data_IF_391032768491
#
_entry.id   IF_391032768491
#
_cell.length_a   1.000
_cell.length_b   1.000
_cell.length_c   1.000
_cell.angle_alpha   90.00
_cell.angle_beta   90.00
_cell.angle_gamma   90.00
#
_symmetry.space_group_name_H-M   'P 1'
#
loop_
_entity.id
_entity.type
_entity.pdbx_description
1 polymer ?
#
# COMPACT_ATOMS: atom_id res chain seq x y z
N UNK A 1 -31.67 -20.31 40.01
CA UNK A 1 -31.10 -21.68 39.62
C UNK A 1 -30.63 -21.55 38.16
N UNK A 2 -29.57 -20.66 37.37
CA UNK A 2 -29.32 -20.93 35.99
C UNK A 2 -28.74 -21.77 35.64
N UNK A 3 -29.40 -23.08 34.82
CA UNK A 3 -29.17 -24.33 34.04
C UNK A 3 -27.62 -23.92 33.48
N UNK A 4 -26.98 -24.59 34.21
CA UNK A 4 -25.40 -24.95 33.67
C UNK A 4 -25.71 -26.12 32.77
N UNK A 5 -26.04 -25.63 31.94
CA UNK A 5 -26.52 -27.19 30.30
C UNK A 5 -24.84 -26.67 29.78
N UNK A 6 -24.61 -28.25 29.39
CA UNK A 6 -23.16 -28.64 29.07
C UNK A 6 -23.20 -27.32 27.96
N UNK A 7 -21.54 -27.05 28.49
CA UNK A 7 -20.69 -26.34 27.52
C UNK A 7 -19.95 -27.57 27.00
N UNK A 8 -20.32 -27.92 25.52
CA UNK A 8 -19.45 -28.46 24.90
C UNK A 8 -18.13 -28.53 24.97
N UNK A 9 -17.58 -29.08 25.38
CA UNK A 9 -15.83 -28.52 25.73
C UNK A 9 -15.01 -28.73 24.41
N UNK A 10 -15.19 -27.82 23.74
CA UNK A 10 -14.63 -27.77 22.47
C UNK A 10 -12.58 -28.01 22.46
N UNK A 11 -11.91 -28.94 22.38
CA UNK A 11 -10.59 -29.02 22.25
C UNK A 11 -9.71 -27.97 21.17
N UNK A 12 -10.24 -27.82 19.94
CA UNK A 12 -9.53 -27.58 18.89
C UNK A 12 -8.36 -28.23 18.24
N UNK A 13 -7.35 -27.18 17.75
CA UNK A 13 -6.37 -28.14 17.58
C UNK A 13 -5.46 -28.03 18.17
N UNK A 14 -3.94 -29.02 18.16
CA UNK A 14 -3.09 -29.08 19.26
C UNK A 14 -1.92 -28.48 18.12
N UNK A 15 -0.89 -28.16 19.19
CA UNK A 15 0.32 -27.47 18.63
C UNK A 15 1.06 -28.13 17.21
N UNK A 16 1.11 -29.40 17.47
CA UNK A 16 1.25 -30.34 16.73
C UNK A 16 0.72 -29.90 15.08
N UNK A 17 -0.61 -30.26 14.78
CA UNK A 17 -1.65 -30.13 14.42
C UNK A 17 -1.42 -28.46 13.79
N UNK A 18 -1.52 -27.61 14.49
CA UNK A 18 -1.14 -26.42 14.08
C UNK A 18 -0.15 -26.01 13.05
N UNK A 19 1.07 -26.69 13.63
CA UNK A 19 2.48 -26.64 13.09
C UNK A 19 2.79 -27.45 11.65
N UNK A 20 1.68 -28.35 11.39
CA UNK A 20 1.73 -29.06 10.30
C UNK A 20 0.76 -28.25 9.42
N UNK A 21 0.09 -28.08 9.46
CA UNK A 21 -0.70 -26.84 9.03
C UNK A 21 -0.24 -25.90 8.36
N UNK A 22 0.79 -25.50 9.06
CA UNK A 22 1.42 -23.92 8.52
C UNK A 22 2.58 -24.62 7.80
N UNK A 23 3.37 -25.80 7.75
CA UNK A 23 3.88 -26.16 6.82
C UNK A 23 3.42 -26.62 5.75
N UNK A 24 1.86 -26.57 5.61
CA UNK A 24 1.16 -27.14 4.46
C UNK A 24 0.75 -25.94 3.40
N UNK A 25 1.16 -24.85 4.04
CA UNK A 25 0.87 -23.18 4.17
C UNK A 25 -0.63 -23.54 4.27
N UNK A 26 -1.36 -24.14 4.67
CA UNK A 26 -3.02 -23.90 5.12
C UNK A 26 -3.35 -22.62 6.30
N UNK A 27 -2.48 -21.81 5.87
CA UNK A 27 -3.12 -20.55 6.84
C UNK A 27 -3.55 -19.57 6.07
N UNK A 28 -4.62 -18.53 7.22
CA UNK A 28 -4.84 -17.29 6.63
C UNK A 28 -4.07 -16.32 6.20
N UNK A 29 -2.77 -16.40 5.91
CA UNK A 29 -2.25 -15.39 5.29
C UNK A 29 -2.22 -14.61 4.10
N UNK A 30 -3.48 -13.94 3.55
CA UNK A 30 -3.96 -13.82 2.21
C UNK A 30 -3.66 -11.71 2.68
N UNK A 31 -3.03 -11.82 1.76
CA UNK A 31 -2.14 -10.20 1.85
C UNK A 31 -2.51 -10.08 0.73
N UNK A 32 -3.51 -9.20 0.11
CA UNK A 32 -3.28 -8.36 -1.22
C UNK A 32 -2.64 -7.20 -1.41
N UNK A 33 -1.00 -7.68 -2.03
CA UNK A 33 -0.68 -6.35 -1.57
C UNK A 33 -0.72 -5.23 -2.48
N UNK A 34 -1.46 -4.29 -1.89
CA UNK A 34 -1.86 -3.12 -2.60
C UNK A 34 -0.82 -2.50 -2.01
N UNK A 35 0.14 -2.63 -1.21
CA UNK A 35 1.71 -1.54 -1.53
C UNK A 35 2.82 -1.41 -2.27
N UNK A 36 3.09 -0.65 -2.73
CA UNK A 36 4.29 -0.52 -3.76
C UNK A 36 5.44 -1.00 -3.58
N UNK A 37 5.54 -1.85 -3.85
CA UNK A 37 6.96 -2.55 -3.77
C UNK A 37 8.43 -1.94 -3.85
N UNK A 38 9.00 -1.96 -2.55
CA UNK A 38 10.60 -1.21 -2.30
C UNK A 38 10.97 -1.23 -3.60
N UNK A 39 11.48 -2.30 -4.74
CA UNK A 39 12.05 -2.36 -5.94
C UNK A 39 10.80 -0.99 -7.02
N UNK A 40 9.76 -0.74 -6.93
CA UNK A 40 8.98 -0.06 -7.72
C UNK A 40 9.13 1.67 -7.16
N UNK A 41 9.43 1.52 -5.85
CA UNK A 41 9.97 3.49 -5.01
C UNK A 41 11.58 3.77 -5.93
N UNK A 42 12.72 2.24 -6.13
CA UNK A 42 13.48 2.81 -6.19
C UNK A 42 13.71 3.15 -7.50
N UNK A 43 13.27 2.26 -8.36
CA UNK A 43 12.98 2.61 -9.69
C UNK A 43 12.15 3.53 -10.49
N UNK A 44 11.45 4.22 -9.72
CA UNK A 44 10.58 5.41 -9.74
C UNK A 44 11.35 6.66 -9.26
N UNK A 45 12.05 6.46 -8.63
CA UNK A 45 13.06 8.11 -8.22
C UNK A 45 14.33 8.02 -8.91
N UNK A 46 15.15 6.38 -9.57
CA UNK A 46 16.13 6.70 -10.39
C UNK A 46 16.05 6.89 -11.27
N UNK A 47 14.92 5.80 -12.29
CA UNK A 47 14.83 5.87 -13.80
C UNK A 47 13.42 7.09 -14.23
N UNK A 48 14.10 8.03 -13.96
CA UNK A 48 13.19 9.42 -14.25
C UNK A 48 14.06 9.94 -15.62
N UNK A 49 12.98 10.39 -16.43
CA UNK A 49 14.12 11.23 -17.59
C UNK A 49 14.59 12.44 -17.73
N UNK A 50 14.41 12.72 -15.91
CA UNK A 50 15.08 13.58 -15.73
C UNK A 50 16.92 13.17 -15.12
N UNK A 51 16.48 12.25 -14.56
CA UNK A 51 18.36 11.59 -14.13
C UNK A 51 18.73 10.88 -15.57
N UNK A 52 18.26 11.00 -16.28
CA UNK A 52 18.50 10.12 -17.59
C UNK A 52 18.96 11.24 -18.31
N UNK A 53 18.39 12.14 -18.48
CA UNK A 53 19.08 13.66 -19.12
C UNK A 53 20.74 14.60 -18.13
N UNK A 54 20.49 14.40 -16.75
CA UNK A 54 21.56 14.39 -15.78
C UNK A 54 22.68 13.38 -16.09
N UNK A 55 22.50 12.70 -16.33
CA UNK A 55 23.11 11.19 -16.48
C UNK A 55 24.03 11.66 -17.36
N UNK A 56 23.53 11.58 -18.82
CA UNK A 56 23.92 12.08 -20.43
C UNK A 56 24.77 13.37 -20.54
N UNK A 57 24.31 14.62 -19.42
CA UNK A 57 25.15 15.60 -19.01
C UNK A 57 26.38 15.16 -18.96
N UNK A 58 26.11 14.34 -17.44
CA UNK A 58 27.22 14.15 -16.54
C UNK A 58 28.63 13.06 -17.56
N UNK A 59 28.25 12.17 -18.57
CA UNK A 59 28.68 11.66 -19.30
C UNK A 59 29.60 12.85 -20.10
N UNK A 60 28.96 13.66 -21.12
CA UNK A 60 29.44 14.99 -21.99
C UNK A 60 30.66 15.38 -20.96
N UNK A 61 30.22 15.85 -19.57
CA UNK A 61 31.09 16.28 -19.18
C UNK A 61 32.56 15.19 -18.78
N UNK A 62 32.50 14.05 -18.35
CA UNK A 62 33.08 13.28 -18.38
C UNK A 62 34.01 13.48 -19.62
N UNK A 63 33.80 13.35 -20.89
CA UNK A 63 34.42 12.88 -22.35
C UNK A 63 35.11 14.06 -22.50
N UNK A 64 34.96 15.35 -22.23
CA UNK A 64 35.96 16.61 -22.21
C UNK A 64 36.30 17.17 -20.67
N UNK A 65 36.90 16.02 -19.78
CA UNK A 65 37.85 16.31 -19.03
C UNK A 65 36.70 17.43 -17.93
N UNK A 66 35.76 17.57 -17.83
CA UNK A 66 35.71 18.86 -17.04
C UNK A 66 35.19 17.97 -15.72
N UNK A 67 36.13 17.93 -14.86
CA UNK A 67 35.64 17.17 -13.61
C UNK A 67 35.03 17.85 -12.54
N UNK A 68 35.50 19.42 -12.18
CA UNK A 68 35.03 20.47 -11.73
C UNK A 68 33.30 20.28 -11.59
N UNK A 69 33.35 20.23 -13.01
CA UNK A 69 31.68 20.59 -13.27
C UNK A 69 30.24 19.50 -13.07
N UNK A 70 31.39 18.45 -12.64
CA UNK A 70 30.31 17.03 -11.96
C UNK A 70 30.21 17.37 -10.44
N UNK A 71 30.49 18.36 -9.86
CA UNK A 71 29.54 18.27 -8.34
C UNK A 71 27.76 18.50 -8.07
N UNK A 72 27.24 18.97 -9.77
CA UNK A 72 25.90 18.68 -9.45
C UNK A 72 25.17 17.43 -9.32
N UNK A 73 26.61 16.31 -10.02
CA UNK A 73 26.00 15.21 -9.76
C UNK A 73 25.62 14.06 -8.78
N UNK A 74 26.74 14.77 -8.14
CA UNK A 74 26.60 14.34 -6.56
C UNK A 74 24.94 14.98 -5.61
N UNK A 75 24.81 16.50 -6.27
CA UNK A 75 23.58 16.58 -5.31
C UNK A 75 22.06 15.95 -6.57
N UNK A 76 22.66 15.32 -7.78
CA UNK A 76 21.06 14.74 -8.16
C UNK A 76 20.84 13.40 -7.21
N UNK A 77 22.21 12.93 -6.55
CA UNK A 77 22.37 11.33 -6.33
C UNK A 77 22.07 11.44 -4.64
N UNK A 78 22.18 12.41 -4.21
CA UNK A 78 21.73 13.17 -2.78
C UNK A 78 20.33 13.26 -2.98
N UNK A 79 19.51 14.04 -3.66
CA UNK A 79 18.06 14.02 -4.11
C UNK A 79 17.52 12.51 -4.24
N UNK A 80 18.20 11.81 -5.12
CA UNK A 80 17.07 10.96 -5.55
C UNK A 80 17.70 9.88 -4.29
N UNK A 81 18.61 9.77 -3.27
CA UNK A 81 18.85 9.05 -1.87
C UNK A 81 17.46 9.67 -1.17
N UNK A 82 17.73 11.06 -0.62
CA UNK A 82 16.69 11.66 -0.06
C UNK A 82 15.34 11.43 -0.62
N UNK A 83 14.82 11.10 -1.77
CA UNK A 83 13.41 10.44 -2.12
C UNK A 83 12.98 9.31 -1.64
N UNK A 84 13.89 8.47 -2.37
CA UNK A 84 13.96 7.26 -2.14
C UNK A 84 13.42 7.05 -0.01
N UNK A 85 14.79 7.16 0.21
CA UNK A 85 14.30 7.70 1.79
C UNK A 85 13.08 8.22 2.53
N UNK A 86 13.02 9.11 2.31
CA UNK A 86 11.76 9.89 2.42
C UNK A 86 10.31 8.96 2.01
N UNK A 87 9.80 8.62 0.96
CA UNK A 87 9.03 7.15 0.57
C UNK A 87 8.91 6.10 1.25
N UNK A 88 10.22 5.60 1.44
CA UNK A 88 10.41 4.63 2.43
C UNK A 88 9.84 4.39 3.86
N UNK A 89 10.05 5.66 4.37
CA UNK A 89 9.95 6.25 5.69
C UNK A 89 7.86 6.24 5.37
N UNK A 90 7.79 6.88 4.51
CA UNK A 90 6.40 7.15 4.45
C UNK A 90 5.36 5.87 4.46
N UNK A 91 6.10 4.95 3.58
CA UNK A 91 5.31 3.34 3.42
C UNK A 91 5.61 2.86 4.63
N UNK A 92 6.84 2.68 5.57
CA UNK A 92 6.53 2.07 6.47
C UNK A 92 6.18 2.82 7.82
N UNK A 93 5.47 4.14 7.68
CA UNK A 93 4.57 4.67 8.56
C UNK A 93 3.16 4.30 8.58
N UNK A 94 2.63 3.79 7.03
CA UNK A 94 1.35 3.50 6.89
C UNK A 94 1.14 2.32 7.09
N UNK A 95 2.48 1.25 6.87
CA UNK A 95 2.32 0.03 6.94
C UNK A 95 1.84 -0.28 8.22
N UNK A 96 3.08 0.29 9.23
CA UNK A 96 2.93 0.71 10.64
C UNK A 96 1.14 0.77 11.32
N UNK A 97 0.72 2.06 10.68
CA UNK A 97 -0.71 2.41 11.39
C UNK A 97 -1.88 1.12 10.90
N UNK A 98 -1.31 0.82 9.53
CA UNK A 98 -2.24 -0.52 9.16
C UNK A 98 -2.16 -1.77 10.23
N UNK A 99 -0.74 -2.17 10.35
CA UNK A 99 -0.73 -3.57 11.25
C UNK A 99 -1.64 -2.84 12.87
N UNK A 100 -1.75 -1.81 13.36
CA UNK A 100 -2.03 -1.26 14.80
C UNK A 100 -3.34 -1.68 14.96
N UNK A 101 -4.40 -1.67 13.86
CA UNK A 101 -5.78 -1.54 13.50
C UNK A 101 -6.08 -2.81 13.38
N UNK A 102 -5.62 -4.15 13.69
CA UNK A 102 -6.38 -5.77 13.49
C UNK A 102 -6.75 -5.58 14.82
N UNK A 103 -7.98 -5.98 14.51
CA UNK A 103 -8.70 -6.68 16.02
C UNK A 103 -7.99 -8.20 16.37
N UNK A 104 -7.79 -8.62 17.38
CA UNK A 104 -7.43 -9.95 17.31
C UNK A 104 -8.45 -10.77 17.89
N UNK A 105 -8.33 -11.87 17.21
CA UNK A 105 -9.08 -13.45 17.36
C UNK A 105 -9.01 -14.32 18.43
N UNK A 106 -10.24 -14.53 18.62
CA UNK A 106 -10.31 -15.45 19.99
C UNK A 106 -10.39 -17.09 19.44
N UNK A 107 -9.30 -17.56 19.45
CA UNK A 107 -9.20 -18.83 18.93
C UNK A 107 -8.95 -20.08 20.62
N UNK A 108 -9.81 -21.15 19.97
CA UNK A 108 -9.86 -22.62 20.93
C UNK A 108 -8.63 -23.46 20.30
N UNK A 109 -7.35 -23.76 21.37
CA UNK A 109 -6.15 -24.77 20.91
C UNK A 109 -6.03 -25.36 21.93
N UNK A 110 -5.86 -26.55 21.65
CA UNK A 110 -6.00 -27.61 23.30
C UNK A 110 -6.55 -27.44 24.44
N UNK A 111 -7.90 -26.75 24.36
CA UNK A 111 -8.79 -27.20 25.13
C UNK A 111 -8.68 -25.50 25.88
N UNK A 112 -7.92 -24.35 25.55
CA UNK A 112 -7.26 -23.31 25.87
C UNK A 112 -7.64 -21.93 24.86
N UNK A 113 -8.43 -21.15 25.19
CA UNK A 113 -8.98 -19.99 24.37
C UNK A 113 -7.77 -18.26 24.57
N UNK A 114 -7.06 -18.69 23.14
CA UNK A 114 -6.03 -17.90 22.91
C UNK A 114 -6.83 -16.72 22.28
N UNK A 115 -5.63 -15.36 22.17
CA UNK A 115 -6.11 -14.26 21.39
C UNK A 115 -4.67 -14.24 20.11
N UNK A 116 -5.27 -14.25 19.24
CA UNK A 116 -4.10 -14.24 17.61
C UNK A 116 -4.45 -13.47 16.47
N UNK A 117 -3.60 -12.97 15.77
CA UNK A 117 -3.82 -12.59 14.51
C UNK A 117 -4.63 -13.07 13.62
N UNK A 118 -5.69 -12.57 12.84
CA UNK A 118 -6.49 -12.69 12.32
C UNK A 118 -5.31 -13.56 11.02
N UNK A 119 -4.46 -13.87 10.93
CA UNK A 119 -3.10 -14.10 9.46
C UNK A 119 -2.54 -15.74 10.03
N UNK A 120 -2.57 -15.62 11.56
CA UNK A 120 -1.90 -16.68 12.32
C UNK A 120 -2.99 -17.93 12.39
N UNK A 121 -4.52 -17.65 11.76
CA UNK A 121 -5.65 -18.54 11.76
C UNK A 121 -4.85 -19.87 11.03
N UNK A 122 -5.52 -21.11 11.24
CA UNK A 122 -5.33 -22.44 10.23
C UNK A 122 -6.20 -23.07 9.99
N UNK A 123 -6.49 -24.10 9.15
CA UNK A 123 -7.30 -24.35 8.74
C UNK A 123 -8.06 -25.93 9.84
N UNK A 124 -9.56 -25.88 9.93
CA UNK A 124 -9.29 -26.40 11.04
C UNK A 124 -9.67 -25.85 12.30
N UNK A 125 -9.40 -24.50 12.47
CA UNK A 125 -8.88 -23.84 13.67
C UNK A 125 -10.88 -23.31 14.19
N UNK A 126 -10.71 -23.75 15.75
CA UNK A 126 -11.79 -23.64 16.35
C UNK A 126 -11.72 -21.84 17.04
N UNK A 127 -12.69 -20.98 16.61
CA UNK A 127 -13.09 -19.42 16.74
C UNK A 127 -14.33 -19.34 17.51
N UNK A 128 -13.80 -18.58 18.53
CA UNK A 128 -15.05 -17.53 19.11
C UNK A 128 -15.80 -16.21 18.43
N UNK A 129 -16.73 -16.30 18.28
CA UNK A 129 -16.90 -14.38 17.68
C UNK A 129 -18.40 -14.58 18.72
N UNK A 130 -18.22 -13.11 18.88
CA UNK A 130 -19.33 -12.44 19.70
C UNK A 130 -19.68 -11.12 18.70
N UNK A 131 -20.63 -10.74 19.19
CA UNK A 131 -21.56 -9.27 18.39
C UNK A 131 -20.48 -8.46 18.36
N UNK A 132 -20.66 -7.98 17.23
CA UNK A 132 -19.49 -6.93 16.92
C UNK A 132 -18.16 -7.33 16.06
N UNK A 133 -17.93 -8.52 15.85
CA UNK A 133 -16.64 -8.94 15.61
C UNK A 133 -16.85 -9.37 13.96
N UNK A 134 -15.65 -9.24 13.47
CA UNK A 134 -15.72 -9.59 12.29
C UNK A 134 -15.18 -10.73 11.88
N UNK A 135 -15.83 -11.62 11.13
CA UNK A 135 -15.95 -12.72 10.76
C UNK A 135 -14.17 -12.79 9.90
N UNK A 136 -13.23 -13.79 10.39
CA UNK A 136 -12.00 -13.58 9.53
C UNK A 136 -11.58 -14.23 8.68
N UNK A 137 -12.38 -15.53 8.39
CA UNK A 137 -12.15 -16.40 7.97
C UNK A 137 -13.59 -17.17 7.17
N UNK A 138 -13.71 -18.09 6.18
CA UNK A 138 -14.90 -18.72 5.89
C UNK A 138 -15.23 -20.18 6.82
N UNK A 139 -15.94 -20.48 7.87
CA UNK A 139 -16.29 -20.99 9.27
C UNK A 139 -17.61 -21.54 9.01
N UNK A 140 -17.81 -22.83 9.97
CA UNK A 140 -19.28 -23.33 10.14
C UNK A 140 -19.69 -23.43 11.51
N UNK A 141 -20.73 -22.99 11.81
CA UNK A 141 -21.19 -22.88 13.06
C UNK A 141 -21.73 -24.24 14.08
N UNK A 142 -20.42 -24.41 15.08
CA UNK A 142 -20.54 -25.48 15.67
C UNK A 142 -21.02 -25.62 17.11
N UNK A 143 -21.38 -24.44 17.86
CA UNK A 143 -22.74 -24.41 18.71
C UNK A 143 -22.66 -22.47 18.61
N UNK A 144 -23.69 -21.98 19.44
CA UNK A 144 -24.68 -20.83 19.23
C UNK A 144 -25.60 -20.36 17.95
N UNK A 145 -25.75 -18.94 18.27
CA UNK A 145 -26.73 -18.33 17.31
C UNK A 145 -26.18 -17.25 16.85
N UNK A 146 -26.19 -16.63 15.69
CA UNK A 146 -26.00 -14.86 15.44
C UNK A 146 -26.68 -14.88 14.16
N UNK A 147 -26.61 -13.47 14.67
CA UNK A 147 -27.81 -12.77 13.58
C UNK A 147 -26.13 -11.60 12.37
N UNK A 148 -25.86 -11.91 11.47
CA UNK A 148 -24.61 -11.64 10.54
C UNK A 148 -25.24 -10.77 9.71
N UNK A 149 -24.35 -9.65 9.55
CA UNK A 149 -24.43 -8.52 8.01
C UNK A 149 -23.58 -9.05 7.25
N UNK A 150 -24.18 -9.12 6.32
CA UNK A 150 -23.31 -9.64 4.93
C UNK A 150 -23.31 -8.90 3.96
N UNK A 151 -23.97 -7.73 3.82
CA UNK A 151 -24.12 -6.67 3.05
C UNK A 151 -23.15 -5.99 2.08
N UNK A 152 -21.93 -6.21 2.78
CA UNK A 152 -20.88 -5.90 2.17
C UNK A 152 -20.41 -7.15 0.82
N UNK A 153 -20.74 -8.26 1.07
CA UNK A 153 -20.48 -9.38 0.42
C UNK A 153 -21.34 -9.50 -0.72
N UNK A 154 -22.70 -9.30 -0.26
CA UNK A 154 -23.51 -9.76 -1.22
C UNK A 154 -24.52 -8.34 -1.62
N UNK A 155 -24.33 -7.44 -1.10
CA UNK A 155 -25.19 -6.34 -1.40
C UNK A 155 -26.63 -6.18 -0.66
N UNK A 156 -26.86 -7.04 0.04
CA UNK A 156 -28.04 -7.17 0.52
C UNK A 156 -28.38 -6.55 1.84
N UNK A 157 -28.40 -6.05 2.01
CA UNK A 157 -29.06 -4.93 3.58
C UNK A 157 -29.46 -5.77 4.92
N UNK A 158 -30.25 -6.92 4.47
CA UNK A 158 -31.25 -7.91 5.42
C UNK A 158 -29.71 -8.90 6.20
N UNK A 159 -30.38 -8.53 8.11
CA UNK A 159 -29.59 -10.01 8.50
C UNK A 159 -30.16 -11.13 8.50
N UNK A 160 -28.57 -11.62 8.29
CA UNK A 160 -28.87 -13.11 7.48
C UNK A 160 -28.83 -13.99 9.50
N UNK A 161 -29.85 -15.17 9.45
CA UNK A 161 -29.57 -15.82 10.58
C UNK A 161 -28.80 -17.12 10.26
N UNK A 162 -27.92 -17.28 11.27
CA UNK A 162 -26.89 -18.81 11.50
C UNK A 162 -27.46 -19.16 12.50
N UNK A 163 -27.25 -20.66 12.81
CA UNK A 163 -27.48 -21.55 13.38
C UNK A 163 -26.62 -22.60 13.26
N UNK A 164 -26.58 -23.81 14.08
CA UNK A 164 -25.54 -24.90 13.84
C UNK A 164 -25.55 -25.48 12.74
N UNK A 165 -24.07 -25.16 12.13
CA UNK A 165 -23.91 -26.18 10.54
C UNK A 165 -24.15 -25.16 9.82
N UNK A 166 -24.69 -23.91 9.51
CA UNK A 166 -24.34 -22.86 8.84
C UNK A 166 -23.31 -22.50 8.35
N UNK A 167 -23.16 -21.89 7.39
CA UNK A 167 -21.86 -20.96 7.12
C UNK A 167 -21.67 -19.63 7.00
N UNK A 168 -20.23 -19.37 7.94
CA UNK A 168 -19.65 -17.98 7.83
C UNK A 168 -19.10 -17.55 6.98
N UNK A 169 -19.55 -16.67 6.32
CA UNK A 169 -18.63 -15.69 5.31
C UNK A 169 -17.48 -14.79 6.22
N UNK A 170 -16.53 -14.72 5.46
CA UNK A 170 -15.25 -13.77 5.88
C UNK A 170 -15.88 -12.85 5.29
N UNK A 171 -15.30 -11.65 6.07
CA UNK A 171 -15.44 -9.99 5.94
C UNK A 171 -16.91 -9.38 6.30
N UNK A 172 -18.10 -10.42 6.98
CA UNK A 172 -18.99 -10.18 7.22
C UNK A 172 -18.49 -10.18 8.85
N UNK A 173 -20.05 -9.17 9.40
CA UNK A 173 -19.81 -9.10 10.58
C UNK A 173 -20.89 -9.68 11.63
N UNK A 174 -20.99 -9.58 12.66
CA UNK A 174 -21.89 -10.45 14.05
C UNK A 174 -22.58 -9.34 14.37
N UNK A 175 -23.60 -9.04 14.06
CA UNK A 175 -24.61 -8.12 14.82
C UNK A 175 -25.06 -8.42 16.23
N UNK A 176 -25.62 -9.86 16.47
CA UNK A 176 -25.88 -10.06 17.74
C UNK A 176 -25.75 -11.85 17.93
N UNK A 177 -25.95 -12.08 18.94
CA UNK A 177 -25.56 -13.75 19.16
C UNK A 177 -24.25 -13.41 19.64
N UNK A 178 -23.67 -14.98 19.56
CA UNK A 178 -22.32 -15.29 19.85
C UNK A 178 -22.66 -17.07 19.50
N UNK A 179 -20.91 -17.27 18.61
CA UNK A 179 -20.89 -18.86 18.22
C UNK A 179 -19.62 -19.05 18.44
N UNK A 180 -19.87 -20.16 18.43
CA UNK A 180 -18.17 -21.35 18.32
C UNK A 180 -17.86 -21.47 16.82
N UNK A 181 -17.37 -21.41 15.73
CA UNK A 181 -17.11 -22.05 14.66
C UNK A 181 -15.97 -22.49 14.23
N UNK A 182 -15.66 -23.56 13.41
CA UNK A 182 -14.50 -23.89 12.93
C UNK A 182 -13.86 -23.39 11.53
N UNK A 183 -12.88 -23.23 11.16
CA UNK A 183 -12.46 -22.71 10.01
C UNK A 183 -12.20 -23.56 8.96
N UNK A 184 -13.11 -23.24 7.75
CA UNK A 184 -13.28 -23.84 6.52
C UNK A 184 -12.78 -23.86 5.51
N UNK A 185 -12.06 -22.68 5.19
CA UNK A 185 -11.25 -21.69 4.14
C UNK A 185 -10.17 -21.28 4.94
N UNK A 186 -9.06 -20.73 4.53
CA UNK A 186 -8.19 -19.55 4.49
C UNK A 186 -7.77 -19.41 3.28
N UNK A 187 -7.27 -18.10 3.88
CA UNK A 187 -6.71 -17.16 2.99
C UNK A 187 -7.10 -16.80 1.62
N UNK A 188 -6.56 -17.32 0.34
CA UNK A 188 -7.54 -17.24 -0.89
C UNK A 188 -7.99 -18.13 -1.05
N UNK A 189 -8.80 -18.86 -0.84
CA UNK A 189 -9.84 -19.66 -0.31
C UNK A 189 -11.38 -18.88 0.03
N UNK A 190 -10.57 -17.77 0.71
CA UNK A 190 -12.07 -17.48 1.66
C UNK A 190 -13.08 -16.45 0.53
N UNK A 191 -14.20 -16.84 0.85
CA UNK A 191 -15.40 -15.87 0.02
C UNK A 191 -14.86 -14.64 -0.14
N UNK A 192 -14.61 -13.71 0.99
CA UNK A 192 -14.37 -12.40 0.04
C UNK A 192 -12.81 -12.28 -0.65
N UNK A 193 -11.98 -13.36 -0.29
CA UNK A 193 -10.60 -13.24 -1.27
C UNK A 193 -10.76 -13.28 -2.35
N UNK A 194 -11.46 -14.02 -2.63
CA UNK A 194 -11.86 -15.06 -3.87
C UNK A 194 -12.67 -13.44 -4.71
N UNK A 195 -13.85 -13.09 -3.50
CA UNK A 195 -14.60 -11.27 -4.22
C UNK A 195 -13.51 -10.29 -4.60
N UNK A 196 -12.44 -10.46 -3.85
CA UNK A 196 -11.23 -9.00 -3.88
C UNK A 196 -10.28 -9.88 -5.06
N UNK A 197 -10.54 -10.67 -5.58
CA UNK A 197 -9.27 -11.45 -6.40
C UNK A 197 -10.24 -11.21 -8.18
N UNK A 198 -11.80 -11.42 -8.24
CA UNK A 198 -12.56 -10.90 -9.13
C UNK A 198 -12.54 -9.57 -9.14
N UNK A 199 -12.95 -8.42 -8.32
CA UNK A 199 -12.50 -7.35 -8.29
C UNK A 199 -11.20 -6.33 -8.98
N UNK A 200 -10.64 -7.23 -9.08
CA UNK A 200 -9.11 -7.32 -9.07
C UNK A 200 -8.91 -6.13 -10.18
N UNK A 201 -9.82 -5.09 -11.08
CA UNK A 201 -9.57 -3.88 -11.40
C UNK A 201 -9.85 -2.79 -10.50
N UNK A 202 -9.35 -2.80 -9.28
CA UNK A 202 -9.14 -1.88 -8.67
C UNK A 202 -8.02 -1.10 -9.04
N UNK A 203 -8.21 -0.02 -9.90
CA UNK A 203 -7.43 0.65 -10.68
C UNK A 203 -6.86 1.88 -9.44
N UNK A 204 -5.17 1.50 -9.44
CA UNK A 204 -4.74 2.27 -8.34
C UNK A 204 -4.68 3.77 -8.46
N UNK A 205 -4.86 4.23 -7.14
CA UNK A 205 -5.44 5.39 -7.18
C UNK A 205 -4.71 6.56 -7.77
N UNK A 206 -4.40 7.63 -8.53
CA UNK A 206 -3.92 7.89 -9.40
C UNK A 206 -3.64 9.40 -9.00
N UNK A 207 -3.00 9.74 -8.53
CA UNK A 207 -2.12 11.08 -7.88
C UNK A 207 -2.93 12.22 -9.35
N UNK A 208 -3.80 13.36 -9.29
CA UNK A 208 -3.55 13.92 -10.44
C UNK A 208 -2.31 14.88 -10.61
N UNK A 209 -1.78 14.93 -9.04
CA UNK A 209 -0.62 16.08 -9.12
C UNK A 209 0.70 15.41 -9.54
N UNK A 210 0.61 13.83 -9.29
CA UNK A 210 2.44 13.45 -9.90
C UNK A 210 1.60 13.15 -11.45
N UNK A 211 0.62 12.95 -12.12
CA UNK A 211 0.34 12.98 -13.17
C UNK A 211 0.50 14.17 -13.95
N UNK A 212 -0.05 15.53 -13.31
CA UNK A 212 0.71 16.63 -13.83
C UNK A 212 2.02 17.00 -13.87
N UNK A 213 2.95 16.55 -12.79
CA UNK A 213 4.36 16.76 -12.88
C UNK A 213 4.97 15.81 -13.73
N UNK A 214 4.45 14.73 -14.31
CA UNK A 214 5.17 13.68 -14.83
C UNK A 214 5.19 14.07 -16.37
N UNK A 215 3.74 14.94 -16.71
CA UNK A 215 3.34 15.98 -18.42
C UNK A 215 4.36 16.93 -17.88
N UNK A 216 4.43 17.70 -17.03
CA UNK A 216 5.06 19.23 -17.29
C UNK A 216 6.83 18.29 -17.26
N UNK A 217 7.70 17.58 -16.70
CA UNK A 217 8.73 16.69 -17.05
C UNK A 217 8.97 16.38 -18.34
N UNK A 218 7.95 15.60 -18.62
CA UNK A 218 7.97 14.96 -19.84
C UNK A 218 8.14 16.20 -21.18
N UNK A 219 6.84 16.87 -20.97
CA UNK A 219 6.97 18.31 -21.94
C UNK A 219 8.33 19.24 -21.69
N UNK A 220 8.86 19.26 -20.99
CA UNK A 220 9.76 20.14 -20.68
C UNK A 220 11.51 19.24 -21.19
N UNK A 221 11.13 17.89 -20.89
CA UNK A 221 12.65 16.95 -21.51
C UNK A 221 12.51 17.22 -22.91
N UNK A 222 11.06 17.07 -23.83
CA UNK A 222 10.98 16.81 -25.30
C UNK A 222 11.89 18.78 -25.34
N UNK A 223 11.50 19.85 -24.67
CA UNK A 223 12.12 21.15 -25.45
C UNK A 223 13.26 21.34 -24.74
N UNK A 224 14.14 20.99 -23.55
CA UNK A 224 15.64 20.30 -23.37
C UNK A 224 16.39 20.11 -24.31
N UNK A 225 16.31 19.17 -25.10
CA UNK A 225 16.89 18.47 -25.96
C UNK A 225 17.26 19.03 -27.74
N UNK A 226 16.24 19.85 -27.97
CA UNK A 226 16.34 20.36 -29.16
C UNK A 226 16.96 21.69 -28.92
N UNK A 227 17.28 22.66 -27.57
CA UNK A 227 17.63 23.67 -27.13
C UNK A 227 18.75 23.35 -26.63
N UNK A 228 18.92 21.97 -26.60
CA UNK A 228 20.56 22.07 -25.46
C UNK A 228 21.21 21.41 -26.92
N UNK A 229 20.91 21.20 -27.96
CA UNK A 229 21.52 21.37 -29.12
C UNK A 229 21.72 22.42 -29.88
N UNK A 230 20.91 23.25 -29.65
CA UNK A 230 20.88 24.72 -30.43
C UNK A 230 21.92 25.64 -29.44
N UNK A 231 22.11 25.41 -28.26
CA UNK A 231 22.91 26.38 -27.41
C UNK A 231 24.23 25.71 -27.60
N UNK A 232 24.70 24.53 -27.73
CA UNK A 232 25.58 23.68 -28.23
C UNK A 232 26.60 24.38 -29.39
N UNK A 233 25.59 24.25 -30.79
CA UNK A 233 26.11 24.77 -31.91
C UNK A 233 26.42 26.20 -32.23
N UNK A 234 25.21 26.87 -31.26
CA UNK A 234 25.73 28.76 -31.43
C UNK A 234 27.21 28.72 -30.70
N UNK A 235 27.58 28.10 -29.27
CA UNK A 235 28.50 27.85 -28.50
C UNK A 235 29.94 27.66 -29.72
N UNK A 236 29.25 26.54 -30.50
CA UNK A 236 30.58 25.97 -31.43
C UNK A 236 30.59 26.46 -32.47
N UNK A 237 29.48 26.85 -33.47
CA UNK A 237 29.78 27.69 -34.62
C UNK A 237 30.04 29.45 -34.89
N UNK A 238 28.97 29.74 -34.06
CA UNK A 238 28.96 31.34 -33.67
C UNK A 238 29.86 32.17 -32.70
N UNK A 239 30.09 31.42 -32.11
CA UNK A 239 31.10 32.09 -30.28
C UNK A 239 32.64 31.59 -31.03
N UNK A 240 33.05 30.75 -31.60
CA UNK A 240 34.01 29.78 -32.01
C UNK A 240 34.44 29.31 -30.64
N UNK A 241 34.08 28.85 -29.54
CA UNK A 241 34.43 28.29 -28.30
C UNK A 241 34.75 27.04 -28.74
N UNK A 242 36.12 26.54 -27.61
CA UNK A 242 36.49 25.11 -27.68
C UNK A 242 35.69 24.02 -27.36
N UNK A 243 35.54 22.96 -27.81
CA UNK A 243 34.47 22.10 -27.41
C UNK A 243 34.18 21.52 -26.16
N UNK A 244 35.09 21.64 -25.00
CA UNK A 244 35.22 21.53 -23.85
C UNK A 244 34.10 22.90 -23.03
N UNK A 245 34.55 23.96 -23.49
CA UNK A 245 33.93 24.98 -23.05
C UNK A 245 32.18 25.13 -24.18
N UNK A 246 32.35 24.94 -24.59
CA UNK A 246 30.81 24.71 -25.55
C UNK A 246 30.10 23.74 -24.70
N UNK A 247 30.68 22.22 -24.80
CA UNK A 247 29.98 21.19 -23.25
C UNK A 247 29.98 21.77 -22.04
N UNK A 248 30.35 22.50 -21.49
CA UNK A 248 30.37 23.29 -20.51
C UNK A 248 29.08 24.37 -19.97
N UNK A 249 29.56 24.86 -21.20
CA UNK A 249 28.11 25.94 -20.70
C UNK A 249 26.91 25.76 -21.07
N UNK A 250 26.93 24.61 -22.42
CA UNK A 250 25.34 23.83 -22.35
C UNK A 250 24.87 23.39 -21.25
N UNK A 251 25.94 22.78 -20.91
CA UNK A 251 25.19 21.84 -19.48
C UNK A 251 24.93 22.26 -18.25
N UNK A 252 25.45 23.71 -18.26
CA UNK A 252 25.54 24.56 -17.28
C UNK A 252 23.90 25.38 -17.47
N UNK A 253 23.63 25.71 -18.70
CA UNK A 253 22.34 26.26 -18.91
C UNK A 253 21.69 25.21 -18.95
N UNK A 254 21.45 23.89 -19.29
CA UNK A 254 20.37 22.98 -19.19
C UNK A 254 20.03 22.41 -17.52
N UNK A 255 21.09 22.57 -16.96
CA UNK A 255 21.00 21.95 -15.39
C UNK A 255 20.31 23.05 -15.43
N UNK A 256 20.35 24.57 -15.39
CA UNK A 256 19.34 25.17 -14.69
C UNK A 256 17.93 25.43 -14.91
N UNK A 257 17.79 24.45 -16.57
CA UNK A 257 16.47 24.57 -17.02
C UNK A 257 15.56 24.07 -16.21
N UNK A 258 16.39 22.74 -15.88
CA UNK A 258 15.54 21.58 -14.93
C UNK A 258 14.85 21.66 -13.49
N UNK A 259 13.15 21.38 -13.60
CA UNK A 259 12.67 21.43 -12.18
C UNK A 259 13.07 20.87 -11.43
N UNK A 260 14.09 20.91 -10.64
CA UNK A 260 14.65 19.59 -9.41
C UNK A 260 13.75 19.22 -8.25
N UNK A 261 13.04 19.86 -7.80
CA UNK A 261 12.40 19.85 -6.68
C UNK A 261 11.20 19.79 -6.54
N UNK A 262 9.99 19.37 -7.91
CA UNK A 262 8.57 19.73 -7.31
C UNK A 262 8.14 18.13 -6.85
N UNK A 263 8.72 17.19 -7.25
CA UNK A 263 8.58 15.92 -6.96
C UNK A 263 8.68 15.46 -5.56
N UNK A 264 9.44 16.35 -5.12
CA UNK A 264 10.40 16.30 -3.52
C UNK A 264 9.34 16.69 -2.56
N UNK A 265 9.20 17.79 -3.45
CA UNK A 265 8.18 18.87 -2.54
C UNK A 265 6.56 18.05 -2.12
N UNK A 266 6.06 17.75 -3.37
CA UNK A 266 4.62 17.16 -3.42
C UNK A 266 5.20 16.00 -2.24
N UNK A 267 5.85 15.14 -2.54
CA UNK A 267 5.70 13.76 -1.38
C UNK A 267 5.96 14.32 -0.11
N UNK A 268 6.71 15.12 0.57
CA UNK A 268 7.20 15.72 0.89
C UNK A 268 5.86 15.93 2.29
N UNK A 269 4.93 17.02 1.25
CA UNK A 269 3.62 17.56 1.48
C UNK A 269 2.76 16.64 1.66
N UNK A 270 2.50 15.73 0.84
CA UNK A 270 1.68 14.42 1.32
C UNK A 270 2.02 13.52 2.31
N UNK A 271 3.26 13.46 2.79
CA UNK A 271 3.95 12.65 3.93
C UNK A 271 3.31 13.78 5.49
N UNK A 272 3.80 14.90 5.36
CA UNK A 272 3.31 15.65 6.34
C UNK A 272 1.87 15.75 6.68
N UNK A 273 1.45 15.67 5.58
CA UNK A 273 -0.40 15.63 5.67
C UNK A 273 -0.96 14.43 6.48
N UNK A 274 -0.05 13.02 5.93
CA UNK A 274 -0.66 11.61 6.43
C UNK A 274 -0.58 11.82 7.86
N UNK A 275 0.90 11.86 7.80
CA UNK A 275 1.33 11.90 9.42
C UNK A 275 0.41 13.03 10.38
N UNK A 276 -0.21 14.04 10.10
CA UNK A 276 -1.25 14.97 10.79
C UNK A 276 -2.58 14.23 10.63
N UNK A 277 -2.80 13.70 10.09
CA UNK A 277 -4.09 12.75 10.08
C UNK A 277 -3.85 11.80 10.89
N UNK A 278 -2.95 11.02 10.88
CA UNK A 278 -2.64 9.90 11.80
C UNK A 278 -2.40 9.80 13.23
N UNK A 279 -1.90 11.58 13.60
CA UNK A 279 -2.15 12.19 14.75
C UNK A 279 -3.21 12.21 15.63
N UNK A 280 -4.32 12.72 14.36
CA UNK A 280 -5.67 13.05 14.58
C UNK A 280 -6.95 11.17 14.98
N UNK A 281 -6.07 10.28 14.63
CA UNK A 281 -6.55 9.08 14.55
C UNK A 281 -7.15 8.49 13.49
N UNK A 282 -6.93 8.86 12.21
CA UNK A 282 -7.75 9.16 11.16
C UNK A 282 -6.24 8.28 10.39
N UNK A 283 -6.99 7.27 9.96
CA UNK A 283 -5.71 6.29 8.70
C UNK A 283 -5.94 6.49 7.78
N UNK A 284 -5.01 6.43 6.89
CA UNK A 284 -4.69 6.76 5.71
C UNK A 284 -3.93 5.77 4.71
N UNK A 285 -5.09 4.60 4.07
CA UNK A 285 -4.21 3.63 3.66
C UNK A 285 -3.49 3.77 2.80
N UNK A 286 -3.82 5.00 1.54
CA UNK A 286 -2.72 5.27 0.35
C UNK A 286 -2.07 6.62 0.89
N UNK A 287 -1.00 7.19 0.54
CA UNK A 287 -0.53 8.19 0.49
C UNK A 287 -1.28 9.45 -0.36
N UNK A 288 -1.91 9.02 -1.65
CA UNK A 288 -2.51 9.81 -2.66
C UNK A 288 -3.68 10.06 -2.14
N UNK A 289 -4.74 9.32 -1.54
CA UNK A 289 -5.72 9.47 -0.72
C UNK A 289 -5.52 10.92 -0.84
N UNK A 290 -4.96 11.23 0.16
CA UNK A 290 -4.96 12.71 0.96
C UNK A 290 -5.15 13.85 0.01
N UNK A 291 -4.66 13.78 -1.27
CA UNK A 291 -4.84 14.69 -2.59
C UNK A 291 -6.51 14.61 -2.73
N UNK A 292 -7.06 13.34 -2.93
CA UNK A 292 -8.35 13.44 -3.55
C UNK A 292 -9.29 13.57 -2.46
N UNK A 293 -8.90 13.12 -0.96
CA UNK A 293 -9.80 14.15 -0.35
C UNK A 293 -9.89 15.49 -0.33
N UNK A 294 -8.87 15.87 -0.30
CA UNK A 294 -8.85 17.53 -0.55
C UNK A 294 -9.33 18.24 -1.86
N UNK A 295 -9.84 17.03 -2.11
CA UNK A 295 -10.98 17.72 -3.65
C UNK A 295 -12.34 17.19 -3.73
N UNK A 296 -12.30 16.84 -2.41
CA UNK A 296 -13.98 16.28 -2.20
C UNK A 296 -14.69 17.75 -2.47
N UNK A 297 -15.68 18.02 -3.51
CA UNK A 297 -16.41 18.76 -3.08
C UNK A 297 -18.12 18.54 -2.77
N UNK A 298 -17.98 17.08 -2.95
CA UNK A 298 -19.53 16.66 -2.58
C UNK A 298 -19.53 15.20 -1.91
N UNK A 299 -20.20 15.54 -0.39
CA UNK A 299 -19.46 14.54 0.49
C UNK A 299 -21.42 13.79 0.32
N UNK A 300 -21.38 12.34 0.54
CA UNK A 300 -22.41 11.52 0.55
C UNK A 300 -22.40 10.41 1.68
N UNK A 301 -23.12 10.69 2.57
CA UNK A 301 -23.44 9.60 4.07
C UNK A 301 -24.12 9.18 3.90
N UNK A 302 -24.07 8.23 4.24
CA UNK A 302 -25.37 6.77 4.72
C UNK A 302 -25.71 6.53 6.21
N UNK A 303 -26.91 6.67 6.92
CA UNK A 303 -26.95 6.43 7.74
C UNK A 303 -26.17 4.94 8.97
N UNK A 304 -25.63 4.36 8.46
CA UNK A 304 -25.45 2.81 8.69
C UNK A 304 -23.82 3.16 8.83
#
# INVERSE_FOLDING_TARGET
MINLMNMKEFTGLTHQQVQEKISQGLTNDFTVNTSISTWQIIKRNVFTLFNALNFAIAVALVIVQAWSNLVFFAVICFNAFSGIVTELRAKHMVDKLNLLNKEKISVIRNGQTTSINPEELVLGDVIRLNAGEQIPSDATVLDGFAEVNEAMLTGESDLVQKEIGDQLLSGSFLVSGHVIAEITHVGADNYASKLMLEAKTVKPIHSRIMKSMDRIAGFTGKIIIPFGIALFLEALLVKHLPVKDSVVNTSTALLGMLPKGIALLTITSLLTAVIKLGLRKVLVQEMYSVETLARVDMLCLDKT
#
